data_IF_906180754233
#
_entry.id   IF_906180754233
#
_cell.length_a   1.000
_cell.length_b   1.000
_cell.length_c   1.000
_cell.angle_alpha   90.00
_cell.angle_beta   90.00
_cell.angle_gamma   90.00
#
_symmetry.space_group_name_H-M   'P 1'
#
loop_
_entity.id
_entity.type
_entity.pdbx_description
1 polymer ?
#
# COMPACT_ATOMS: atom_id res chain seq x y z
N UNK A 1 -10.35 -20.78 38.81
CA UNK A 1 -9.47 -21.17 37.36
C UNK A 1 -9.83 -21.03 36.22
N UNK A 2 -11.45 -21.45 35.92
CA UNK A 2 -11.84 -21.19 34.69
C UNK A 2 -11.60 -20.18 34.30
N UNK A 3 -11.55 -18.63 34.88
CA UNK A 3 -11.51 -17.29 34.33
C UNK A 3 -10.39 -17.35 33.08
N UNK A 4 -8.99 -18.08 33.73
CA UNK A 4 -7.97 -17.61 33.32
C UNK A 4 -7.88 -18.17 31.73
N UNK A 5 -8.60 -19.69 31.11
CA UNK A 5 -8.54 -19.97 30.14
C UNK A 5 -9.65 -18.68 29.00
N UNK A 6 -10.61 -18.04 29.80
CA UNK A 6 -11.44 -17.35 28.70
C UNK A 6 -10.68 -16.31 28.46
N UNK A 7 -9.72 -15.71 29.37
CA UNK A 7 -8.67 -14.26 28.93
C UNK A 7 -8.14 -14.79 27.64
N UNK A 8 -7.34 -15.79 27.64
CA UNK A 8 -6.43 -16.15 26.75
C UNK A 8 -7.04 -15.92 25.29
N UNK A 9 -8.60 -16.32 25.27
CA UNK A 9 -9.40 -16.42 23.98
C UNK A 9 -9.32 -15.13 23.19
N UNK A 10 -9.17 -14.19 23.93
CA UNK A 10 -9.61 -12.56 23.52
C UNK A 10 -8.20 -12.44 23.07
N UNK A 11 -7.27 -12.56 23.49
CA UNK A 11 -5.53 -11.99 22.80
C UNK A 11 -5.85 -13.11 21.07
N UNK A 12 -6.12 -13.68 20.54
CA UNK A 12 -6.24 -13.79 19.17
C UNK A 12 -7.32 -13.23 18.36
N UNK A 13 -8.09 -12.10 19.16
CA UNK A 13 -9.13 -11.69 18.05
C UNK A 13 -8.69 -10.88 17.63
N UNK A 14 -7.20 -9.91 17.96
CA UNK A 14 -6.69 -8.47 17.80
C UNK A 14 -5.88 -8.49 16.31
N UNK A 15 -5.51 -10.00 15.66
CA UNK A 15 -5.00 -10.07 14.29
C UNK A 15 -5.93 -10.06 12.95
N UNK A 16 -5.32 -9.00 12.95
CA UNK A 16 -6.52 -8.36 11.50
C UNK A 16 -5.39 -8.46 10.33
N UNK A 17 -6.55 -9.28 8.82
CA UNK A 17 -5.56 -10.07 7.79
C UNK A 17 -5.36 -8.65 6.85
N UNK A 18 -6.32 -7.23 7.16
CA UNK A 18 -5.89 -6.43 6.05
C UNK A 18 -4.88 -5.48 7.01
N UNK A 19 -4.72 -5.57 7.87
CA UNK A 19 -3.73 -4.86 8.93
C UNK A 19 -2.25 -5.48 8.22
N UNK A 20 -2.00 -7.12 8.18
CA UNK A 20 -1.06 -7.83 7.61
C UNK A 20 -0.95 -7.32 5.82
N UNK A 21 -1.55 -6.99 5.55
CA UNK A 21 -1.54 -6.83 3.83
C UNK A 21 -1.00 -5.41 3.92
N UNK A 22 -1.46 -4.65 4.78
CA UNK A 22 -0.41 -3.26 4.57
C UNK A 22 0.91 -3.14 4.84
N UNK A 23 1.00 -4.22 5.93
CA UNK A 23 2.16 -4.43 6.55
C UNK A 23 3.31 -5.20 5.32
N UNK A 24 2.70 -5.98 4.59
CA UNK A 24 3.49 -6.10 3.32
C UNK A 24 3.44 -5.58 2.48
N UNK A 25 2.67 -4.57 2.04
CA UNK A 25 3.05 -3.85 1.08
C UNK A 25 4.05 -2.40 1.60
N UNK A 26 4.01 -2.26 2.41
CA UNK A 26 5.17 -1.31 3.19
C UNK A 26 6.70 -2.08 3.13
N UNK A 27 6.79 -2.98 3.33
CA UNK A 27 7.99 -4.06 3.94
C UNK A 27 8.67 -3.65 1.99
N UNK A 28 7.33 -4.62 1.21
CA UNK A 28 8.14 -4.79 -0.40
C UNK A 28 8.27 -3.56 -0.45
N UNK A 29 7.76 -2.06 -0.60
CA UNK A 29 8.11 -1.27 -0.89
C UNK A 29 9.71 -1.07 -0.36
N UNK A 30 9.88 -1.21 0.89
CA UNK A 30 11.26 -0.72 1.53
C UNK A 30 11.98 -1.70 1.06
N UNK A 31 11.86 -2.89 0.76
CA UNK A 31 12.69 -4.17 0.04
C UNK A 31 13.21 -4.00 -1.28
N UNK A 32 12.18 -3.31 -2.67
CA UNK A 32 12.30 -2.66 -3.86
C UNK A 32 12.51 -1.71 -4.10
N UNK A 33 13.31 -0.39 -3.71
CA UNK A 33 13.42 0.82 -4.08
C UNK A 33 13.12 0.91 -5.41
N UNK A 34 14.26 0.18 -6.56
CA UNK A 34 14.04 0.12 -7.68
C UNK A 34 12.89 0.42 -8.08
N UNK A 35 11.84 -0.47 -7.69
CA UNK A 35 10.47 -0.70 -8.24
C UNK A 35 9.80 0.53 -8.29
N UNK A 36 9.83 1.01 -6.57
CA UNK A 36 9.68 2.68 -5.95
C UNK A 36 9.94 3.76 -6.41
N UNK A 37 10.96 3.71 -7.44
CA UNK A 37 11.20 4.67 -8.18
C UNK A 37 11.00 4.81 -9.57
N UNK A 38 10.54 3.17 -10.57
CA UNK A 38 9.97 3.48 -11.37
C UNK A 38 8.40 4.20 -11.20
N UNK A 39 7.79 3.54 -10.28
CA UNK A 39 6.40 3.69 -10.29
C UNK A 39 6.81 5.51 -9.70
N UNK A 40 7.50 6.02 -9.58
CA UNK A 40 7.72 7.77 -9.04
C UNK A 40 7.89 8.23 -10.57
N UNK A 41 8.30 7.86 -11.43
CA UNK A 41 8.69 8.06 -13.00
C UNK A 41 7.76 7.91 -13.35
N UNK A 42 6.52 7.16 -13.28
CA UNK A 42 5.19 7.07 -13.83
C UNK A 42 4.10 7.90 -13.50
N UNK A 43 4.40 8.30 -11.80
CA UNK A 43 3.65 9.35 -11.36
C UNK A 43 3.79 11.03 -11.67
N UNK A 44 5.24 10.70 -12.03
CA UNK A 44 5.63 12.43 -12.54
C UNK A 44 5.34 12.68 -13.94
N UNK A 45 4.70 11.76 -14.45
CA UNK A 45 4.64 11.70 -15.62
C UNK A 45 3.22 11.85 -15.99
N UNK A 46 2.43 10.89 -15.38
CA UNK A 46 0.95 11.63 -14.96
C UNK A 46 0.91 12.97 -14.40
N UNK A 47 1.84 13.52 -13.61
CA UNK A 47 1.49 14.76 -12.82
C UNK A 47 2.23 15.98 -13.94
N UNK A 48 2.36 15.85 -14.80
CA UNK A 48 3.18 16.55 -16.22
C UNK A 48 1.61 16.67 -16.79
N UNK A 49 0.93 15.75 -16.98
CA UNK A 49 -0.11 15.63 -17.72
C UNK A 49 -1.35 16.33 -16.51
N UNK A 50 -1.01 16.55 -15.47
CA UNK A 50 -1.90 17.65 -14.43
C UNK A 50 -3.15 16.12 -14.13
N UNK A 51 -2.19 14.95 -14.11
CA UNK A 51 -3.27 14.10 -13.77
C UNK A 51 -2.85 13.62 -11.97
N UNK A 52 -3.42 13.25 -11.02
CA UNK A 52 -3.22 12.71 -9.82
C UNK A 52 -2.72 11.84 -10.01
N UNK A 53 -1.82 10.87 -8.85
CA UNK A 53 -1.34 9.76 -8.86
C UNK A 53 -2.49 8.68 -8.38
N UNK A 54 -3.29 9.28 -7.94
CA UNK A 54 -4.59 9.25 -6.83
C UNK A 54 -5.75 8.91 -7.70
N UNK A 55 -5.65 9.15 -8.82
CA UNK A 55 -6.56 8.95 -10.15
C UNK A 55 -7.29 7.86 -10.17
N UNK A 56 -8.07 6.92 -10.41
CA UNK A 56 -9.04 5.95 -10.64
C UNK A 56 -8.06 5.37 -11.75
N UNK A 57 -7.60 5.78 -12.77
CA UNK A 57 -6.91 5.30 -13.79
C UNK A 57 -5.26 4.71 -13.38
N UNK A 58 -4.79 5.67 -12.47
CA UNK A 58 -3.65 5.73 -11.85
C UNK A 58 -3.57 4.40 -10.97
N UNK A 59 -4.27 3.81 -10.04
CA UNK A 59 -5.02 3.03 -9.17
C UNK A 59 -5.31 1.94 -9.79
N UNK A 60 -6.00 1.70 -11.01
CA UNK A 60 -6.59 0.80 -11.60
C UNK A 60 -5.24 0.25 -12.41
N UNK A 61 -4.41 0.90 -12.52
CA UNK A 61 -3.29 0.35 -13.69
C UNK A 61 -2.22 -0.15 -12.85
N UNK A 62 -2.02 0.36 -11.63
CA UNK A 62 -1.20 -0.18 -10.67
C UNK A 62 -1.53 -1.79 -9.73
N UNK A 63 -2.79 -1.67 -9.59
CA UNK A 63 -4.01 -2.91 -9.67
C UNK A 63 -3.42 -3.81 -10.41
N UNK A 64 -3.63 -3.91 -11.86
CA UNK A 64 -3.57 -4.82 -12.79
C UNK A 64 -1.88 -5.17 -12.72
N UNK A 65 -0.85 -4.07 -12.66
CA UNK A 65 0.19 -4.44 -12.99
C UNK A 65 0.66 -5.37 -11.86
N UNK A 66 0.43 -5.32 -10.47
CA UNK A 66 0.98 -5.48 -9.40
C UNK A 66 0.06 -6.53 -9.31
N UNK A 67 -1.50 -7.58 -9.78
CA UNK A 67 -1.92 -8.49 -9.42
C UNK A 67 -2.83 -8.47 -7.93
N UNK A 68 -2.98 -6.89 -7.50
CA UNK A 68 -3.42 -6.51 -6.38
C UNK A 68 -4.85 -5.56 -6.21
N UNK A 69 -5.79 -5.75 -5.02
CA UNK A 69 -6.64 -5.25 -5.19
C UNK A 69 -6.78 -3.52 -5.45
N UNK A 70 -7.85 -2.69 -5.66
CA UNK A 70 -7.56 -1.39 -6.05
C UNK A 70 -7.54 -1.13 -4.42
N UNK A 71 -8.17 -1.03 -3.32
CA UNK A 71 -7.38 -0.74 -2.01
C UNK A 71 -5.65 -0.53 -1.77
N UNK A 72 -5.60 -1.63 -2.04
CA UNK A 72 -3.62 -2.46 -1.99
C UNK A 72 -2.81 -1.23 -2.77
N UNK A 73 -4.01 -1.34 -4.07
CA UNK A 73 -3.09 -0.25 -5.05
C UNK A 73 -3.18 1.44 -4.41
N UNK A 74 -3.99 1.34 -3.89
CA UNK A 74 -4.07 2.58 -3.42
C UNK A 74 -3.19 3.11 -2.00
N UNK A 75 -2.97 2.48 -1.11
CA UNK A 75 -2.47 1.86 -0.10
C UNK A 75 -0.99 2.08 -0.60
N UNK A 76 -0.33 0.91 -1.31
CA UNK A 76 0.93 1.01 -2.12
C UNK A 76 1.34 2.59 -2.94
N UNK A 77 0.45 2.85 -3.62
CA UNK A 77 1.00 4.38 -4.19
C UNK A 77 0.77 5.27 -2.88
N UNK A 78 0.35 5.25 -1.89
CA UNK A 78 1.02 6.62 -0.44
C UNK A 78 2.04 5.77 -0.35
N UNK A 79 2.15 5.05 0.15
CA UNK A 79 3.77 4.10 0.30
C UNK A 79 4.55 4.59 -0.30
N UNK A 80 4.34 3.97 -1.58
CA UNK A 80 5.59 5.14 -3.10
C UNK A 80 5.64 6.30 -2.83
N UNK A 81 4.67 7.05 -2.79
CA UNK A 81 4.93 8.38 -3.45
C UNK A 81 5.51 9.71 -1.42
N UNK A 82 5.49 8.85 -0.61
CA UNK A 82 5.28 9.29 0.78
C UNK A 82 6.95 8.96 1.19
N UNK A 83 7.33 8.16 0.48
CA UNK A 83 8.42 7.68 0.92
C UNK A 83 9.73 7.79 0.24
N UNK A 84 9.34 8.50 -1.45
CA UNK A 84 10.19 8.32 -2.81
C UNK A 84 9.62 9.39 -3.43
N UNK A 85 8.91 10.06 -3.55
CA UNK A 85 8.32 11.03 -4.20
C UNK A 85 7.28 11.96 -3.54
N UNK A 86 7.30 12.45 -2.44
CA UNK A 86 6.62 13.19 -2.21
C UNK A 86 5.85 14.72 -2.64
N UNK A 87 6.44 14.80 -3.57
CA UNK A 87 6.11 16.09 -4.53
C UNK A 87 5.07 16.06 -5.54
N UNK A 88 5.04 14.71 -5.75
CA UNK A 88 4.08 14.38 -6.97
C UNK A 88 2.77 14.31 -6.21
N UNK A 89 1.58 14.61 -6.89
CA UNK A 89 0.17 14.87 -6.64
C UNK A 89 -0.31 13.61 -7.07
#
# INVERSE_FOLDING_TARGET
MNSLLITLIFTSAWINPAAMAQSRLLEGVKKNPEEAQSICQSFRELNKKNISVFSPKSIQKISTQKNISLVDAEVLSMYVRGLYCSETF
#
